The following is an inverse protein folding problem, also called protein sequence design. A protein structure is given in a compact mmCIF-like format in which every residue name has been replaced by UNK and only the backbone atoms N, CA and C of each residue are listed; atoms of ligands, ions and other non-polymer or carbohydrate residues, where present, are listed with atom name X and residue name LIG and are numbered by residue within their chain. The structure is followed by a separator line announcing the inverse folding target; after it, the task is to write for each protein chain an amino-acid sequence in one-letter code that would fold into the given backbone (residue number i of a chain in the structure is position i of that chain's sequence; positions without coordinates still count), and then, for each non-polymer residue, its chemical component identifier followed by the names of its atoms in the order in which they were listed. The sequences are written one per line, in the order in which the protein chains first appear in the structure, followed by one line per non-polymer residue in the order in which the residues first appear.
data_IF_333020298506
#
_entry.id   IF_333020298506
#
_cell.length_a   1.000
_cell.length_b   1.000
_cell.length_c   1.000
_cell.angle_alpha   90.00
_cell.angle_beta   90.00
_cell.angle_gamma   90.00
#
_symmetry.space_group_name_H-M   'P 1'
#
loop_
_entity.id
_entity.type
_entity.pdbx_description
1 polymer ?
#
# COMPACT_ATOMS: atom_id res chain seq x y z
N UNK A 1 48.53 -38.21 -103.15
CA UNK A 1 48.87 -37.87 -105.02
C UNK A 1 49.30 -39.27 -105.60
N UNK A 2 48.54 -40.22 -106.80
CA UNK A 2 50.19 -40.94 -107.32
C UNK A 2 50.27 -40.44 -108.40
N UNK A 3 51.15 -41.31 -109.13
CA UNK A 3 51.97 -41.01 -110.31
C UNK A 3 51.76 -42.11 -110.89
N UNK A 4 51.87 -42.41 -112.31
CA UNK A 4 52.28 -43.84 -112.92
C UNK A 4 53.62 -43.72 -113.37
N UNK A 5 54.21 -44.94 -113.89
CA UNK A 5 55.57 -44.97 -114.52
C UNK A 5 55.44 -44.32 -115.60
N UNK A 6 54.75 -43.16 -116.26
CA UNK A 6 54.85 -42.29 -117.30
C UNK A 6 54.87 -40.94 -116.72
N UNK A 7 54.62 -40.98 -115.38
CA UNK A 7 54.65 -39.55 -114.84
C UNK A 7 53.60 -38.52 -114.52
N UNK A 8 52.17 -39.01 -115.44
CA UNK A 8 51.02 -39.22 -115.23
C UNK A 8 50.65 -38.87 -113.94
N UNK A 9 49.93 -37.80 -112.99
CA UNK A 9 49.36 -37.55 -111.59
C UNK A 9 48.41 -37.09 -111.99
N UNK A 10 47.70 -38.44 -110.33
CA UNK A 10 46.49 -38.46 -110.26
C UNK A 10 46.51 -37.80 -108.65
N UNK A 11 46.13 -36.95 -108.68
CA UNK A 11 45.50 -36.26 -107.51
C UNK A 11 43.95 -36.52 -106.79
N UNK A 12 44.22 -37.26 -105.62
CA UNK A 12 42.81 -37.63 -104.79
C UNK A 12 42.94 -36.72 -103.71
N UNK A 13 42.03 -35.59 -103.58
CA UNK A 13 41.68 -35.23 -102.46
C UNK A 13 40.65 -35.45 -101.38
N UNK A 14 41.05 -35.94 -100.38
CA UNK A 14 39.88 -36.19 -99.26
C UNK A 14 39.85 -34.67 -98.40
N UNK A 15 38.77 -34.08 -98.72
CA UNK A 15 37.97 -33.17 -97.32
C UNK A 15 37.54 -33.96 -96.97
N UNK A 16 38.43 -33.09 -95.49
CA UNK A 16 38.21 -33.72 -93.85
C UNK A 16 37.54 -32.77 -93.27
N UNK A 17 36.23 -32.41 -93.19
CA UNK A 17 35.88 -31.10 -92.17
C UNK A 17 35.75 -32.04 -90.26
N UNK A 18 36.56 -30.86 -90.07
CA UNK A 18 36.99 -30.83 -88.51
C UNK A 18 35.70 -29.81 -88.20
N UNK A 19 34.53 -30.79 -87.34
CA UNK A 19 33.40 -30.35 -86.90
C UNK A 19 33.76 -30.44 -85.55
N UNK A 20 32.51 -29.40 -84.64
CA UNK A 20 32.73 -29.52 -83.60
C UNK A 20 31.02 -30.17 -83.31
N UNK A 21 31.23 -31.00 -82.02
CA UNK A 21 29.71 -31.62 -82.26
C UNK A 21 29.66 -31.64 -80.57
N UNK A 22 30.43 -30.99 -79.64
CA UNK A 22 30.81 -31.31 -78.30
C UNK A 22 29.69 -29.86 -77.62
N UNK A 23 29.06 -30.14 -76.81
CA UNK A 23 28.20 -29.15 -76.30
C UNK A 23 28.76 -28.77 -74.52
N UNK A 24 28.70 -27.29 -74.92
CA UNK A 24 29.63 -27.00 -73.50
C UNK A 24 29.06 -27.57 -72.08
N UNK A 25 29.59 -27.09 -71.37
CA UNK A 25 29.31 -27.36 -69.49
C UNK A 25 29.09 -26.37 -68.84
N UNK A 26 27.81 -26.36 -68.40
CA UNK A 26 27.60 -25.19 -67.24
C UNK A 26 28.21 -26.00 -66.27
N UNK A 27 28.65 -25.07 -65.27
CA UNK A 27 28.54 -24.91 -63.99
C UNK A 27 27.91 -24.05 -63.05
N UNK A 28 27.45 -24.12 -62.15
CA UNK A 28 26.94 -23.18 -61.29
C UNK A 28 27.91 -22.73 -60.42
N UNK A 29 27.85 -21.32 -60.32
CA UNK A 29 28.90 -20.88 -59.13
C UNK A 29 28.26 -20.55 -57.70
N UNK A 30 28.10 -20.97 -56.83
CA UNK A 30 27.69 -21.18 -55.71
C UNK A 30 26.81 -22.46 -55.31
N UNK A 31 25.72 -22.32 -54.62
CA UNK A 31 24.54 -23.37 -54.31
C UNK A 31 23.64 -23.82 -55.38
N UNK A 32 23.20 -24.63 -56.07
CA UNK A 32 22.19 -25.18 -56.48
C UNK A 32 20.98 -24.57 -55.92
N UNK A 33 20.63 -24.61 -54.64
CA UNK A 33 19.33 -24.67 -54.22
C UNK A 33 19.94 -23.29 -53.12
N UNK A 34 19.02 -21.96 -53.09
CA UNK A 34 19.10 -21.28 -52.25
C UNK A 34 17.69 -20.92 -51.33
N UNK A 35 17.76 -21.18 -50.41
CA UNK A 35 16.80 -20.46 -49.39
C UNK A 35 17.08 -18.83 -49.01
N UNK A 36 15.63 -18.17 -49.24
CA UNK A 36 15.61 -16.31 -49.65
C UNK A 36 14.81 -16.12 -48.65
N UNK A 37 15.14 -15.40 -47.64
CA UNK A 37 13.77 -14.66 -46.76
C UNK A 37 13.07 -13.78 -47.77
N UNK A 38 11.77 -14.19 -47.69
CA UNK A 38 10.44 -12.92 -48.54
C UNK A 38 10.99 -11.65 -48.01
N UNK A 39 10.85 -10.65 -49.19
CA UNK A 39 10.75 -9.04 -49.16
C UNK A 39 12.59 -9.07 -49.54
N UNK A 40 13.39 -9.98 -49.17
CA UNK A 40 14.80 -9.80 -49.23
C UNK A 40 15.45 -9.75 -50.92
N UNK A 41 16.69 -9.14 -51.00
CA UNK A 41 17.16 -8.91 -52.20
C UNK A 41 17.66 -10.06 -52.45
N UNK A 42 17.26 -10.74 -53.63
CA UNK A 42 17.95 -11.86 -54.31
C UNK A 42 19.28 -11.03 -55.62
N UNK A 43 20.58 -11.52 -55.46
CA UNK A 43 21.50 -11.52 -56.11
C UNK A 43 21.52 -13.36 -57.02
N UNK A 44 22.03 -13.42 -57.96
CA UNK A 44 22.50 -14.92 -58.63
C UNK A 44 23.65 -14.89 -58.79
N UNK A 45 24.27 -14.98 -57.83
CA UNK A 45 25.81 -16.34 -58.20
C UNK A 45 26.23 -16.51 -59.74
N UNK A 46 25.35 -16.85 -60.15
CA UNK A 46 25.53 -16.96 -61.95
C UNK A 46 25.99 -18.17 -62.31
N UNK A 47 26.65 -18.82 -63.08
CA UNK A 47 27.20 -19.44 -63.69
C UNK A 47 28.49 -19.83 -64.53
N UNK A 48 29.18 -20.55 -64.99
CA UNK A 48 30.28 -20.37 -65.91
C UNK A 48 29.91 -21.55 -67.00
N UNK A 49 30.36 -21.07 -67.96
CA UNK A 49 30.18 -22.26 -69.32
C UNK A 49 31.81 -22.70 -70.22
N UNK A 50 32.09 -23.99 -69.49
CA UNK A 50 33.39 -24.34 -70.96
C UNK A 50 32.88 -24.58 -71.97
N UNK A 51 33.42 -24.95 -72.95
CA UNK A 51 33.37 -26.07 -74.28
C UNK A 51 35.26 -26.24 -74.34
N UNK A 52 35.05 -27.52 -75.23
CA UNK A 52 36.49 -28.18 -75.68
C UNK A 52 36.95 -27.22 -76.40
N UNK A 53 36.45 -26.87 -77.13
CA UNK A 53 36.65 -26.03 -78.32
C UNK A 53 36.73 -24.61 -78.53
N UNK A 54 35.77 -24.17 -78.08
CA UNK A 54 35.17 -22.61 -77.68
C UNK A 54 36.02 -22.38 -76.72
N UNK A 55 36.46 -22.46 -75.48
CA UNK A 55 36.94 -22.52 -74.43
C UNK A 55 36.09 -21.98 -73.07
N UNK A 56 36.72 -20.96 -72.85
CA UNK A 56 35.32 -20.01 -71.57
C UNK A 56 34.40 -19.09 -72.65
N UNK A 57 33.27 -19.86 -72.84
CA UNK A 57 32.26 -19.05 -73.22
C UNK A 57 31.24 -18.80 -71.83
N UNK A 58 31.54 -18.43 -71.03
CA UNK A 58 30.58 -17.96 -69.36
C UNK A 58 29.64 -16.61 -69.92
N UNK A 59 30.56 -15.96 -70.67
CA UNK A 59 29.84 -14.49 -71.46
C UNK A 59 28.68 -14.61 -71.95
N UNK A 60 28.50 -15.89 -72.69
CA UNK A 60 27.40 -15.81 -73.33
C UNK A 60 26.12 -16.99 -73.14
N UNK A 61 26.53 -17.02 -71.67
CA UNK A 61 24.98 -17.75 -71.08
C UNK A 61 23.91 -16.82 -71.13
N UNK A 62 22.81 -17.50 -71.40
CA UNK A 62 21.90 -16.73 -71.33
C UNK A 62 21.09 -17.09 -70.24
N UNK A 63 20.30 -16.21 -68.77
CA UNK A 63 20.24 -16.29 -67.93
C UNK A 63 18.55 -16.00 -67.60
N UNK A 64 17.80 -17.03 -67.16
CA UNK A 64 16.59 -16.68 -67.42
C UNK A 64 16.25 -16.65 -65.59
N UNK A 65 15.77 -15.03 -65.13
CA UNK A 65 15.37 -15.29 -63.71
C UNK A 65 14.41 -15.18 -63.34
N UNK A 66 13.34 -15.87 -62.91
CA UNK A 66 11.84 -15.83 -62.74
C UNK A 66 11.31 -15.48 -60.82
N UNK A 67 12.35 -15.05 -60.48
CA UNK A 67 12.55 -15.14 -58.58
C UNK A 67 11.58 -13.84 -58.60
N UNK A 68 10.45 -14.15 -58.00
CA UNK A 68 9.46 -13.24 -57.19
C UNK A 68 9.72 -13.51 -55.77
N UNK A 69 10.65 -12.35 -54.84
CA UNK A 69 11.60 -12.48 -54.14
C UNK A 69 10.10 -11.83 -52.77
N UNK A 70 9.16 -11.29 -53.62
CA UNK A 70 7.81 -10.52 -52.40
C UNK A 70 6.67 -11.50 -52.07
N UNK A 71 6.81 -12.84 -53.40
CA UNK A 71 6.35 -13.98 -53.01
C UNK A 71 6.34 -15.39 -52.28
N UNK A 72 5.87 -16.17 -51.13
CA UNK A 72 6.66 -17.25 -50.97
C UNK A 72 6.40 -17.82 -52.30
N UNK A 73 7.31 -19.04 -52.34
CA UNK A 73 7.43 -19.97 -53.59
C UNK A 73 8.59 -20.73 -54.09
N UNK A 74 8.77 -21.63 -54.68
CA UNK A 74 10.05 -22.15 -55.32
C UNK A 74 10.12 -21.66 -56.94
N UNK A 75 11.24 -20.91 -57.16
CA UNK A 75 11.52 -20.22 -58.26
C UNK A 75 12.57 -20.83 -58.94
N UNK A 76 12.84 -20.69 -60.32
CA UNK A 76 14.12 -21.27 -60.83
C UNK A 76 14.55 -20.12 -61.40
N UNK A 77 16.39 -20.05 -61.38
CA UNK A 77 16.95 -19.53 -62.63
C UNK A 77 17.20 -20.52 -63.50
N UNK A 78 17.12 -20.30 -64.85
CA UNK A 78 17.76 -21.24 -65.58
C UNK A 78 18.89 -20.86 -66.77
N UNK A 79 19.96 -21.36 -66.82
CA UNK A 79 21.35 -20.96 -67.74
C UNK A 79 21.25 -22.01 -68.74
N UNK A 80 21.22 -21.38 -69.55
CA UNK A 80 21.57 -22.06 -71.35
C UNK A 80 22.38 -21.15 -71.81
N UNK A 81 22.99 -21.76 -72.61
CA UNK A 81 24.40 -21.54 -73.56
C UNK A 81 24.45 -22.68 -74.60
N UNK A 82 24.80 -22.04 -76.17
CA UNK A 82 25.41 -22.36 -77.12
C UNK A 82 26.91 -22.49 -77.76
N UNK A 83 27.49 -23.17 -78.10
CA UNK A 83 28.69 -22.78 -78.53
C UNK A 83 28.69 -22.36 -80.01
N UNK A 84 29.46 -22.02 -80.67
CA UNK A 84 30.30 -20.75 -81.93
C UNK A 84 29.64 -22.64 -82.80
N UNK A 85 29.77 -23.14 -82.70
CA UNK A 85 28.87 -24.44 -84.10
C UNK A 85 27.33 -24.58 -83.68
N UNK A 86 26.60 -23.89 -82.53
CA UNK A 86 25.45 -24.05 -82.30
C UNK A 86 25.28 -25.53 -81.63
N UNK A 87 26.18 -26.06 -80.76
CA UNK A 87 25.77 -27.52 -79.78
C UNK A 87 25.24 -26.86 -78.64
N UNK A 88 23.99 -27.32 -78.47
CA UNK A 88 23.23 -26.42 -76.68
C UNK A 88 24.02 -27.25 -75.70
N UNK A 89 24.10 -26.49 -75.00
CA UNK A 89 24.47 -27.56 -73.41
C UNK A 89 23.26 -27.50 -72.79
N UNK A 90 23.59 -28.64 -72.08
CA UNK A 90 22.06 -28.74 -70.92
C UNK A 90 21.81 -27.98 -70.35
N UNK A 91 20.60 -27.72 -70.23
CA UNK A 91 19.82 -26.39 -69.72
C UNK A 91 20.44 -26.57 -67.88
N UNK A 92 21.38 -25.80 -66.57
CA UNK A 92 21.71 -26.02 -65.70
C UNK A 92 20.40 -25.06 -64.82
N UNK A 93 19.61 -25.51 -63.87
CA UNK A 93 19.02 -24.61 -63.04
C UNK A 93 19.22 -24.09 -61.76
N UNK A 94 19.18 -23.43 -61.40
CA UNK A 94 19.33 -22.95 -59.25
C UNK A 94 17.71 -23.02 -59.29
N UNK A 95 17.72 -23.46 -58.41
CA UNK A 95 16.48 -23.07 -57.65
C UNK A 95 16.38 -22.55 -56.04
N UNK A 96 15.48 -21.67 -56.20
CA UNK A 96 15.13 -20.17 -55.24
C UNK A 96 14.37 -20.10 -54.50
N UNK A 97 14.60 -20.79 -53.55
CA UNK A 97 13.07 -21.14 -52.41
C UNK A 97 13.13 -19.72 -51.43
N UNK A 98 12.00 -19.06 -51.81
CA UNK A 98 11.60 -17.32 -51.21
C UNK A 98 10.99 -18.54 -49.99
N UNK A 99 11.15 -17.99 -49.04
CA UNK A 99 10.45 -18.79 -47.51
C UNK A 99 10.31 -17.73 -46.52
N UNK A 100 9.42 -17.72 -45.75
CA UNK A 100 9.27 -16.78 -44.18
C UNK A 100 9.57 -17.40 -43.13
N UNK A 101 10.68 -17.00 -42.79
CA UNK A 101 11.26 -17.53 -41.36
C UNK A 101 11.55 -16.78 -40.54
N UNK A 102 11.44 -15.23 -40.30
CA UNK A 102 11.17 -14.32 -39.70
C UNK A 102 9.95 -14.59 -38.69
N UNK A 103 10.06 -14.59 -37.50
CA UNK A 103 8.95 -14.78 -36.41
C UNK A 103 8.13 -13.24 -36.43
N UNK A 104 7.07 -13.10 -36.04
CA UNK A 104 6.66 -11.61 -35.88
C UNK A 104 6.93 -11.13 -34.89
N UNK A 105 6.89 -10.31 -34.62
CA UNK A 105 7.14 -8.88 -33.18
C UNK A 105 5.84 -8.94 -32.74
N UNK A 106 5.88 -8.77 -31.46
CA UNK A 106 4.59 -8.69 -30.56
C UNK A 106 4.67 -7.44 -29.79
N UNK A 107 4.01 -6.55 -29.40
CA UNK A 107 4.47 -5.13 -29.16
C UNK A 107 2.82 -5.48 -28.16
N UNK A 108 3.26 -5.23 -26.75
CA UNK A 108 2.89 -5.24 -25.38
C UNK A 108 1.86 -3.62 -24.93
N UNK A 109 0.84 -3.87 -25.22
CA UNK A 109 -0.02 -3.01 -25.01
C UNK A 109 -0.20 -2.44 -23.21
N UNK A 110 0.03 -0.95 -22.85
CA UNK A 110 -0.15 -0.86 -21.58
C UNK A 110 1.47 -1.12 -20.72
N UNK A 111 1.12 -0.79 -19.64
CA UNK A 111 2.57 -0.89 -18.61
C UNK A 111 3.00 -2.23 -18.53
N UNK A 112 3.72 -2.14 -18.55
CA UNK A 112 5.11 -3.37 -18.56
C UNK A 112 6.74 -3.38 -17.31
N UNK A 113 6.14 -3.93 -16.35
CA UNK A 113 5.60 -4.51 -15.71
C UNK A 113 3.88 -3.69 -15.31
N UNK A 114 2.76 -4.61 -15.10
CA UNK A 114 1.62 -3.71 -14.91
C UNK A 114 1.44 -4.27 -13.44
N UNK A 115 1.12 -2.80 -12.85
CA UNK A 115 1.06 -3.31 -11.21
C UNK A 115 -0.49 -3.35 -10.40
N UNK A 116 -0.90 -3.74 -9.84
CA UNK A 116 -2.86 -4.33 -9.33
C UNK A 116 -2.99 -4.01 -7.88
N UNK A 117 -3.24 -3.72 -7.50
CA UNK A 117 -3.75 -3.82 -5.60
C UNK A 117 -4.59 -5.32 -5.93
N UNK A 118 -3.97 -6.23 -4.47
CA UNK A 118 -4.83 -7.17 -4.23
C UNK A 118 -6.36 -7.13 -3.98
N UNK A 119 -7.27 -8.05 -4.62
CA UNK A 119 -8.53 -8.22 -4.21
C UNK A 119 -8.81 -7.38 -5.58
N UNK A 120 -8.33 -6.34 -6.31
CA UNK A 120 -9.11 -6.10 -7.21
C UNK A 120 -8.84 -6.98 -8.46
N UNK A 121 -9.78 -6.30 -9.49
CA UNK A 121 -10.03 -7.00 -10.87
C UNK A 121 -8.79 -6.73 -11.64
N UNK A 122 -8.05 -7.72 -12.08
CA UNK A 122 -6.89 -7.28 -13.16
C UNK A 122 -7.72 -7.69 -14.82
N UNK A 123 -7.43 -6.38 -15.54
CA UNK A 123 -7.81 -6.13 -17.34
C UNK A 123 -6.61 -6.42 -17.53
N UNK A 124 -6.56 -6.90 -18.62
CA UNK A 124 -5.09 -7.69 -19.44
C UNK A 124 -5.58 -6.55 -20.73
N UNK A 125 -4.91 -5.11 -20.55
CA UNK A 125 -4.57 -4.35 -21.90
C UNK A 125 -4.35 -5.07 -23.23
N UNK A 126 -3.96 -6.37 -23.43
CA UNK A 126 -3.15 -6.96 -24.21
C UNK A 126 -1.94 -6.96 -25.06
N UNK A 127 -1.98 -7.26 -26.61
CA UNK A 127 -0.68 -6.92 -27.30
C UNK A 127 -1.10 -6.79 -29.11
N UNK A 128 -0.36 -6.40 -29.61
CA UNK A 128 -0.55 -6.03 -30.71
C UNK A 128 0.76 -6.74 -31.75
N UNK A 129 0.98 -7.16 -32.64
CA UNK A 129 1.67 -7.79 -33.80
C UNK A 129 1.67 -7.83 -34.53
N UNK A 130 3.34 -7.56 -35.30
CA UNK A 130 3.15 -7.44 -36.70
C UNK A 130 4.12 -8.34 -37.28
N UNK A 131 4.26 -8.89 -38.67
CA UNK A 131 5.56 -9.46 -39.20
C UNK A 131 5.40 -8.58 -40.82
N UNK A 132 6.76 -9.32 -40.76
CA UNK A 132 7.11 -8.49 -42.52
C UNK A 132 6.96 -9.26 -43.38
N UNK A 133 6.41 -10.27 -43.56
CA UNK A 133 5.44 -10.44 -44.52
C UNK A 133 3.60 -10.78 -44.30
N UNK A 134 3.22 -11.14 -43.38
CA UNK A 134 1.80 -11.18 -43.16
C UNK A 134 1.29 -9.78 -42.55
N UNK A 135 1.96 -8.70 -42.19
CA UNK A 135 2.03 -7.16 -41.82
C UNK A 135 1.53 -7.98 -40.25
N UNK A 136 -0.03 -7.82 -40.04
CA UNK A 136 -0.86 -7.54 -39.20
C UNK A 136 -1.46 -8.99 -38.69
N UNK A 137 -0.60 -9.29 -37.55
CA UNK A 137 -1.31 -10.76 -37.20
C UNK A 137 -2.00 -10.67 -35.67
N UNK A 138 -2.08 -9.40 -35.19
CA UNK A 138 -2.60 -9.22 -34.24
C UNK A 138 -4.02 -10.24 -33.65
N UNK A 139 -4.44 -10.64 -34.82
CA UNK A 139 -5.61 -11.52 -34.60
C UNK A 139 -5.68 -12.84 -34.32
N UNK A 140 -4.41 -13.48 -34.31
CA UNK A 140 -3.77 -14.44 -34.27
C UNK A 140 -2.89 -15.18 -33.01
N UNK A 141 -3.06 -13.73 -31.77
CA UNK A 141 -2.64 -13.87 -30.35
C UNK A 141 -3.48 -14.56 -29.75
N UNK A 142 -2.54 -15.22 -29.11
CA UNK A 142 -3.20 -16.19 -27.66
C UNK A 142 -2.68 -15.82 -26.79
N UNK A 143 -3.44 -15.39 -25.80
CA UNK A 143 -2.93 -15.21 -24.20
C UNK A 143 -3.21 -16.20 -23.11
N UNK A 144 -2.18 -16.14 -22.00
CA UNK A 144 -2.36 -17.07 -20.99
C UNK A 144 -2.19 -16.60 -20.26
N UNK A 145 -2.72 -16.44 -18.99
CA UNK A 145 -2.24 -15.78 -17.60
C UNK A 145 -2.16 -16.50 -16.66
N UNK A 146 -1.12 -16.20 -15.69
CA UNK A 146 -1.26 -16.95 -14.17
C UNK A 146 -1.69 -15.77 -13.30
N UNK A 147 -2.14 -14.75 -13.52
CA UNK A 147 -2.37 -13.60 -12.75
C UNK A 147 -3.82 -14.27 -11.76
N UNK A 148 -3.30 -14.48 -10.51
CA UNK A 148 -4.08 -14.27 -9.54
C UNK A 148 -4.00 -13.40 -8.95
N UNK A 149 -5.22 -12.37 -8.61
CA UNK A 149 -5.46 -11.11 -8.44
C UNK A 149 -5.67 -11.14 -6.26
N UNK A 150 -6.00 -12.19 -5.70
CA UNK A 150 -6.07 -12.51 -4.39
C UNK A 150 -5.11 -12.54 -3.66
N UNK A 151 -4.10 -12.95 -4.95
CA UNK A 151 -2.41 -13.34 -3.29
C UNK A 151 -1.38 -12.59 -4.52
N UNK A 152 -0.63 -11.62 -2.87
CA UNK A 152 0.59 -10.80 -3.50
C UNK A 152 1.44 -11.49 -4.44
N UNK A 153 1.56 -11.10 -5.25
CA UNK A 153 3.11 -11.55 -5.93
C UNK A 153 3.43 -11.38 -7.29
N UNK A 154 4.00 -11.61 -7.76
CA UNK A 154 4.65 -11.59 -10.12
C UNK A 154 3.81 -12.75 -10.25
N UNK A 155 3.42 -12.18 -11.48
CA UNK A 155 2.46 -13.29 -12.41
C UNK A 155 2.73 -12.81 -13.41
N UNK A 156 2.54 -13.64 -14.72
CA UNK A 156 3.11 -13.35 -16.04
C UNK A 156 1.73 -13.67 -17.05
N UNK A 157 1.26 -12.96 -17.77
CA UNK A 157 0.70 -13.07 -19.54
C UNK A 157 1.52 -13.64 -20.33
N UNK A 158 1.33 -14.63 -20.75
CA UNK A 158 2.50 -14.35 -22.31
C UNK A 158 1.65 -14.67 -23.04
N UNK A 159 1.84 -14.05 -24.41
CA UNK A 159 1.62 -13.73 -25.31
C UNK A 159 2.18 -14.40 -26.68
N UNK A 160 1.70 -15.44 -27.25
CA UNK A 160 2.14 -15.99 -27.88
C UNK A 160 1.43 -16.22 -29.58
N UNK A 161 2.22 -15.93 -30.47
CA UNK A 161 1.37 -15.71 -32.06
C UNK A 161 2.33 -16.53 -33.29
N UNK A 162 1.66 -16.90 -33.99
CA UNK A 162 2.36 -17.67 -35.28
C UNK A 162 2.10 -16.87 -36.21
N UNK A 163 3.05 -16.79 -37.16
CA UNK A 163 2.54 -16.22 -38.37
C UNK A 163 2.00 -17.28 -39.58
N UNK A 164 1.65 -17.16 -40.77
CA UNK A 164 1.35 -18.58 -41.97
C UNK A 164 2.03 -19.34 -42.25
N UNK A 165 3.12 -19.05 -41.71
CA UNK A 165 4.43 -19.75 -42.43
C UNK A 165 4.87 -20.27 -41.10
N UNK A 166 4.49 -20.09 -40.07
CA UNK A 166 4.80 -21.36 -38.84
C UNK A 166 5.82 -20.80 -37.78
N UNK A 167 6.56 -19.70 -37.89
CA UNK A 167 7.47 -18.89 -36.94
C UNK A 167 6.41 -18.38 -36.03
N UNK A 168 7.08 -18.96 -35.04
CA UNK A 168 6.32 -18.32 -33.90
C UNK A 168 7.10 -17.06 -32.79
N UNK A 169 6.35 -16.42 -31.82
CA UNK A 169 6.76 -15.19 -30.96
C UNK A 169 5.99 -15.25 -29.74
N UNK A 170 7.22 -14.97 -28.83
CA UNK A 170 6.26 -14.69 -27.80
C UNK A 170 6.31 -13.40 -26.59
N UNK A 171 5.63 -13.67 -26.22
CA UNK A 171 6.03 -11.52 -25.33
C UNK A 171 5.33 -11.76 -24.09
N UNK A 172 5.85 -11.58 -22.79
CA UNK A 172 5.54 -11.39 -21.55
C UNK A 172 5.03 -10.45 -20.79
N UNK A 173 4.05 -10.62 -20.07
CA UNK A 173 3.83 -8.77 -19.42
C UNK A 173 3.87 -9.52 -18.15
N UNK A 174 4.91 -9.05 -16.94
CA UNK A 174 4.69 -9.43 -15.88
C UNK A 174 3.76 -8.14 -15.10
N UNK A 175 2.95 -8.93 -14.12
CA UNK A 175 2.01 -8.17 -13.32
C UNK A 175 2.09 -8.43 -12.23
N UNK A 176 2.18 -7.34 -11.56
CA UNK A 176 2.81 -7.54 -10.15
C UNK A 176 1.51 -6.98 -9.43
N UNK A 177 0.89 -8.11 -8.52
CA UNK A 177 -0.23 -8.31 -7.28
C UNK A 177 0.41 -7.27 -5.79
N UNK A 178 0.26 -6.16 -5.58
CA UNK A 178 0.58 -5.74 -4.82
C UNK A 178 -0.50 -5.19 -3.23
N UNK A 179 -0.18 -5.24 -2.22
CA UNK A 179 -1.06 -4.35 -1.57
C UNK A 179 -0.35 -3.13 -1.03
N UNK A 180 -0.83 -2.19 -1.24
CA UNK A 180 -0.35 -0.85 -0.97
C UNK A 180 -1.06 0.16 -0.03
N UNK A 181 -2.39 -0.47 -0.05
CA UNK A 181 -3.34 0.21 0.72
C UNK A 181 -3.34 0.17 2.28
N UNK A 182 -2.97 1.47 3.11
CA UNK A 182 -2.57 0.92 5.06
C UNK A 182 -4.27 0.44 5.46
N UNK A 183 -4.10 -0.08 6.56
CA UNK A 183 -5.45 -0.07 7.30
C UNK A 183 -6.23 0.70 7.64
N UNK A 184 -7.19 0.32 8.06
CA UNK A 184 -8.45 1.57 8.26
C UNK A 184 -8.28 1.06 10.24
N UNK A 185 -7.95 2.26 10.87
CA UNK A 185 -8.14 2.49 12.58
C UNK A 185 -9.74 3.06 12.34
N UNK A 186 -10.35 2.29 13.45
CA UNK A 186 -11.76 2.96 13.84
C UNK A 186 -11.68 2.74 14.96
N UNK A 187 -12.02 4.19 15.70
CA UNK A 187 -11.82 4.02 17.07
C UNK A 187 -13.40 3.38 18.06
N UNK A 188 -13.09 2.85 19.08
CA UNK A 188 -14.54 2.36 19.40
C UNK A 188 -15.08 3.28 20.90
N UNK A 189 -16.25 4.37 20.43
CA UNK A 189 -16.99 4.96 21.40
C UNK A 189 -16.14 6.68 20.99
N UNK A 190 -16.32 7.46 21.76
CA UNK A 190 -16.01 8.87 21.32
C UNK A 190 -14.69 9.39 21.35
N UNK A 191 -14.40 10.64 20.73
CA UNK A 191 -13.47 10.95 20.19
C UNK A 191 -13.65 12.58 19.98
N UNK A 192 -13.17 13.29 21.36
CA UNK A 192 -12.27 13.29 22.18
C UNK A 192 -13.40 12.85 23.84
N UNK A 193 -12.41 12.39 24.54
CA UNK A 193 -12.86 11.58 25.77
C UNK A 193 -12.33 12.87 27.27
N UNK A 194 -13.35 13.59 28.06
CA UNK A 194 -13.04 14.02 28.98
C UNK A 194 -13.04 13.17 30.20
N UNK A 195 -11.77 13.05 31.44
CA UNK A 195 -11.81 12.22 32.81
C UNK A 195 -11.05 13.57 33.72
N UNK A 196 -11.83 13.74 34.78
CA UNK A 196 -11.28 14.53 36.08
C UNK A 196 -9.97 14.05 36.49
N UNK A 197 -9.11 15.08 37.17
CA UNK A 197 -7.88 14.62 37.56
C UNK A 197 -8.14 14.08 38.88
N UNK A 198 -6.79 13.50 39.07
CA UNK A 198 -6.93 12.25 39.80
C UNK A 198 -7.86 10.91 39.66
N UNK A 199 -8.61 10.96 38.80
CA UNK A 199 -9.46 9.78 38.47
C UNK A 199 -8.98 8.56 37.78
N UNK A 200 -9.59 7.13 37.66
CA UNK A 200 -8.59 6.12 36.94
C UNK A 200 -9.71 6.40 35.34
N UNK A 201 -8.90 6.46 34.36
CA UNK A 201 -9.20 6.20 32.62
C UNK A 201 -9.27 4.61 32.46
N UNK A 202 -9.98 4.20 31.70
CA UNK A 202 -10.18 2.94 31.07
C UNK A 202 -10.23 3.14 29.12
N UNK A 203 -9.04 3.09 28.24
CA UNK A 203 -9.62 3.47 26.92
C UNK A 203 -10.17 2.15 26.68
N UNK A 204 -11.37 2.58 25.66
CA UNK A 204 -12.42 1.67 25.02
C UNK A 204 -11.09 0.90 23.72
N UNK A 205 -10.45 1.28 23.34
CA UNK A 205 -9.60 0.75 22.35
C UNK A 205 -10.12 0.96 21.08
N UNK A 206 -10.02 0.35 19.55
CA UNK A 206 -9.86 0.48 18.10
C UNK A 206 -10.20 -1.09 17.70
N UNK A 207 -10.71 -0.51 16.47
CA UNK A 207 -10.32 -1.66 15.44
C UNK A 207 -9.79 -1.10 14.67
N UNK A 208 -8.86 -2.31 13.74
CA UNK A 208 -8.28 -1.96 12.60
C UNK A 208 -8.85 -3.06 11.48
N UNK A 209 -8.90 -2.69 9.92
CA UNK A 209 -9.67 -3.54 9.04
C UNK A 209 -8.52 -3.19 8.01
N UNK A 210 -7.98 -3.77 7.13
CA UNK A 210 -7.84 -3.75 6.07
C UNK A 210 -8.25 -4.64 4.87
N UNK A 211 -8.39 -4.36 3.83
CA UNK A 211 -9.17 -4.95 2.68
C UNK A 211 -8.33 -6.08 1.57
N UNK A 212 -7.23 -6.27 2.35
CA UNK A 212 -6.33 -7.50 1.94
C UNK A 212 -6.20 -8.37 3.26
N UNK A 213 -5.57 -7.90 4.13
CA UNK A 213 -5.31 -8.86 5.19
C UNK A 213 -6.38 -8.87 6.46
N UNK A 214 -7.42 -8.32 6.18
CA UNK A 214 -9.31 -8.43 6.87
C UNK A 214 -8.84 -7.64 7.98
N UNK A 215 -9.57 -8.52 9.52
CA UNK A 215 -8.94 -8.03 10.65
C UNK A 215 -7.78 -7.86 11.34
N UNK A 216 -7.38 -6.53 11.57
CA UNK A 216 -5.99 -6.66 11.78
C UNK A 216 -6.21 -5.91 13.97
N UNK A 217 -7.62 -5.95 14.63
CA UNK A 217 -7.59 -5.49 15.66
C UNK A 217 -6.14 -6.05 16.66
N UNK A 218 -5.98 -7.31 16.79
CA UNK A 218 -4.82 -7.82 17.33
C UNK A 218 -3.73 -7.23 17.51
N UNK A 219 -3.44 -6.87 16.00
CA UNK A 219 -2.32 -6.14 15.93
C UNK A 219 -1.91 -4.61 15.97
N UNK A 220 -2.94 -4.37 16.64
CA UNK A 220 -2.52 -2.63 17.21
C UNK A 220 -2.06 -2.47 18.31
N UNK A 221 -0.95 -1.46 17.92
CA UNK A 221 0.16 -1.45 18.84
C UNK A 221 -0.18 0.33 19.60
N UNK A 222 -0.14 0.40 20.33
CA UNK A 222 -0.58 1.40 21.78
C UNK A 222 0.53 2.07 22.42
N UNK A 223 0.62 3.71 22.00
CA UNK A 223 1.19 4.82 23.29
C UNK A 223 0.63 5.49 23.91
N UNK A 224 0.84 6.05 24.95
CA UNK A 224 -0.31 6.99 25.25
C UNK A 224 0.55 7.42 26.37
N UNK A 225 0.72 8.98 26.62
CA UNK A 225 1.59 10.29 27.24
C UNK A 225 0.25 10.08 28.95
N UNK A 226 -1.26 9.85 28.65
CA UNK A 226 -1.99 10.61 29.59
C UNK A 226 -1.43 10.30 31.58
N UNK A 227 -1.08 11.18 32.07
CA UNK A 227 -0.80 11.62 33.43
C UNK A 227 -2.30 12.25 33.96
N UNK A 228 -2.75 11.56 34.83
CA UNK A 228 -4.30 11.94 35.72
C UNK A 228 -3.91 12.75 36.66
N UNK A 229 -2.93 13.54 36.96
CA UNK A 229 -2.24 14.10 38.25
C UNK A 229 -2.01 15.01 37.87
N UNK A 230 -2.13 15.68 35.95
CA UNK A 230 -2.08 16.98 35.97
C UNK A 230 -3.05 16.93 35.23
N UNK A 231 -3.79 18.49 35.00
CA UNK A 231 -4.66 18.72 33.79
C UNK A 231 -3.76 19.15 32.85
N UNK A 232 -4.46 19.06 31.85
CA UNK A 232 -3.69 18.76 30.50
C UNK A 232 -4.39 17.84 29.19
N UNK A 233 -4.42 18.12 28.30
CA UNK A 233 -4.74 17.33 27.15
C UNK A 233 -3.64 16.40 26.43
N UNK A 234 -4.05 15.12 26.45
CA UNK A 234 -2.92 14.08 26.19
C UNK A 234 -3.82 13.36 25.00
N UNK A 235 -2.81 12.82 24.44
CA UNK A 235 -3.38 11.89 23.23
C UNK A 235 -2.84 10.49 23.87
N UNK A 236 -3.68 9.81 23.40
CA UNK A 236 -3.23 8.21 22.43
C UNK A 236 -3.36 7.82 21.28
N UNK A 237 -2.32 7.16 20.96
CA UNK A 237 -1.98 6.94 19.56
C UNK A 237 -1.76 5.68 19.08
N UNK A 238 -2.48 5.23 18.35
CA UNK A 238 -2.67 3.54 18.08
C UNK A 238 -2.14 3.81 16.70
N UNK A 239 -1.57 2.74 16.57
CA UNK A 239 -0.62 2.25 15.68
C UNK A 239 -0.79 0.64 14.87
N UNK A 240 -1.10 0.67 13.61
CA UNK A 240 -1.10 -0.28 13.36
C UNK A 240 -0.59 -0.51 11.71
N UNK A 241 -0.08 -1.97 11.38
CA UNK A 241 0.52 -2.14 9.78
C UNK A 241 0.21 -3.28 9.30
N UNK A 242 -0.13 -3.57 8.24
CA UNK A 242 -0.34 -4.80 7.71
C UNK A 242 1.09 -5.53 7.33
N UNK A 243 0.49 -6.86 6.62
CA UNK A 243 1.35 -7.89 6.63
C UNK A 243 2.23 -6.83 4.98
N UNK A 244 2.17 -6.59 4.45
CA UNK A 244 2.56 -5.36 3.27
C UNK A 244 3.69 -4.04 4.00
N UNK A 245 3.22 -3.69 5.58
CA UNK A 245 4.27 -2.64 6.05
C UNK A 245 3.39 -1.68 5.73
N UNK A 246 2.43 -1.28 4.96
CA UNK A 246 1.64 -0.52 5.09
C UNK A 246 1.21 -0.25 6.18
N UNK A 247 1.06 1.23 7.03
CA UNK A 247 0.94 1.82 8.49
C UNK A 247 -0.19 3.04 8.68
N UNK A 248 -1.10 2.56 8.83
CA UNK A 248 -2.17 3.97 9.43
C UNK A 248 -1.74 3.75 11.30
N UNK A 249 -2.15 5.31 11.34
CA UNK A 249 -1.90 5.90 12.75
C UNK A 249 -3.46 6.58 12.89
N UNK A 250 -3.91 6.38 14.31
CA UNK A 250 -5.19 6.88 14.71
C UNK A 250 -4.61 7.42 16.22
N UNK A 251 -5.30 8.93 16.57
CA UNK A 251 -4.79 9.45 18.19
C UNK A 251 -6.48 9.30 18.64
N UNK A 252 -6.47 9.10 19.92
CA UNK A 252 -7.96 9.99 20.47
C UNK A 252 -7.30 10.61 21.67
N UNK A 253 -7.78 12.13 22.04
CA UNK A 253 -7.86 12.93 22.83
C UNK A 253 -8.29 12.79 23.66
N UNK A 254 -7.63 13.12 25.10
CA UNK A 254 -8.27 12.28 26.51
C UNK A 254 -7.70 14.32 27.50
N UNK A 255 -8.79 14.72 27.67
CA UNK A 255 -8.48 16.12 28.20
C UNK A 255 -8.99 16.28 30.42
N UNK A 256 -7.60 16.45 30.53
CA UNK A 256 -8.06 15.89 32.37
C UNK A 256 -8.44 17.62 32.76
N UNK A 257 -9.52 17.58 33.03
CA UNK A 257 -9.70 18.81 33.89
C UNK A 257 -9.96 18.75 34.91
N UNK A 258 -9.43 19.52 36.19
CA UNK A 258 -10.08 19.50 37.40
C UNK A 258 -11.25 20.54 37.63
N UNK A 259 -12.84 20.02 37.40
CA UNK A 259 -13.59 20.59 37.78
C UNK A 259 -14.77 20.34 38.91
N UNK A 260 -13.90 19.73 39.92
CA UNK A 260 -14.29 19.19 41.05
C UNK A 260 -14.11 20.76 41.86
N UNK A 261 -15.30 20.94 42.56
CA UNK A 261 -14.71 22.26 43.97
C UNK A 261 -14.08 21.37 45.32
N UNK A 262 -13.42 22.15 45.95
CA UNK A 262 -12.78 21.56 46.90
C UNK A 262 -13.76 21.21 48.28
N UNK A 263 -13.90 20.15 49.17
CA UNK A 263 -14.51 19.82 50.33
C UNK A 263 -14.17 20.80 51.25
N UNK A 264 -14.70 21.74 51.92
CA UNK A 264 -14.91 22.62 53.13
C UNK A 264 -15.68 21.75 53.90
N UNK A 265 -15.06 21.31 54.89
CA UNK A 265 -15.37 20.40 56.16
C UNK A 265 -15.19 21.43 57.61
N UNK A 266 -16.43 21.44 57.97
CA UNK A 266 -16.64 22.97 59.12
C UNK A 266 -15.97 22.23 59.69
N UNK A 267 -15.16 22.44 60.74
CA UNK A 267 -14.21 22.03 62.27
C UNK A 267 -15.46 22.11 63.31
N UNK A 268 -15.70 21.69 64.21
CA UNK A 268 -16.72 21.56 65.40
C UNK A 268 -17.95 21.15 64.58
N UNK A 269 -19.13 21.72 65.72
CA UNK A 269 -20.22 21.97 65.56
C UNK A 269 -21.18 22.34 64.55
N UNK A 270 -22.06 22.55 63.70
CA UNK A 270 -22.86 23.13 62.75
C UNK A 270 -24.39 22.51 62.76
N UNK A 271 -25.32 23.47 63.02
CA UNK A 271 -25.25 25.24 64.01
C UNK A 271 -24.20 25.18 65.16
N UNK A 272 -23.60 26.15 65.43
CA UNK A 272 -23.02 26.33 67.08
C UNK A 272 -24.41 27.62 67.62
N UNK A 273 -24.37 26.94 68.42
CA UNK A 273 -25.28 27.71 69.13
C UNK A 273 -24.17 28.42 70.62
N UNK A 274 -24.29 30.01 70.43
CA UNK A 274 -23.71 30.92 71.04
C UNK A 274 -24.51 32.10 71.86
N UNK A 275 -24.36 31.83 73.49
CA UNK A 275 -25.15 32.34 74.30
C UNK A 275 -25.04 34.19 73.88
N UNK A 276 -25.80 34.50 73.69
CA UNK A 276 -25.72 36.04 73.46
C UNK A 276 -24.83 36.64 74.32
N UNK A 277 -23.77 37.78 74.06
CA UNK A 277 -23.15 37.95 74.75
C UNK A 277 -21.60 37.34 74.63
N UNK A 278 -21.64 36.28 74.63
CA UNK A 278 -20.68 35.51 74.50
C UNK A 278 -19.66 35.81 73.55
N UNK A 279 -18.47 35.61 73.98
CA UNK A 279 -17.51 35.42 72.83
C UNK A 279 -17.71 34.44 72.00
N UNK A 280 -17.45 34.40 70.47
CA UNK A 280 -17.53 33.28 69.23
C UNK A 280 -16.05 33.54 68.91
N UNK A 281 -15.59 32.53 68.80
CA UNK A 281 -14.39 32.36 68.13
C UNK A 281 -14.84 30.75 67.00
N UNK A 282 -15.01 31.05 66.62
CA UNK A 282 -14.32 30.59 64.88
C UNK A 282 -13.27 29.17 64.69
N UNK A 283 -14.12 27.76 65.01
CA UNK A 283 -12.92 27.33 65.14
C UNK A 283 -12.38 26.63 63.70
N UNK A 284 -12.98 27.29 62.64
CA UNK A 284 -12.60 27.44 60.97
C UNK A 284 -12.89 26.11 60.65
N UNK A 285 -12.92 26.06 59.48
CA UNK A 285 -13.06 24.30 58.20
C UNK A 285 -11.44 23.89 57.68
N UNK A 286 -11.32 23.15 57.44
CA UNK A 286 -10.39 22.48 56.64
C UNK A 286 -11.52 22.51 54.77
N UNK A 287 -10.34 22.80 53.97
CA UNK A 287 -10.42 22.36 52.84
C UNK A 287 -9.62 21.13 52.32
N UNK A 288 -10.20 20.06 51.56
CA UNK A 288 -9.59 19.66 50.67
C UNK A 288 -10.05 19.52 49.47
N UNK A 289 -9.15 19.01 47.99
CA UNK A 289 -9.61 18.85 46.81
C UNK A 289 -8.98 17.59 46.48
N UNK A 290 -9.63 16.74 46.08
CA UNK A 290 -8.78 15.64 45.53
C UNK A 290 -7.63 15.35 44.71
N UNK A 291 -7.56 16.16 43.55
CA UNK A 291 -6.74 16.92 42.74
C UNK A 291 -5.51 18.02 43.82
N UNK A 292 -5.74 18.92 44.30
CA UNK A 292 -5.17 19.98 44.68
C UNK A 292 -4.44 19.38 46.46
N UNK A 293 -5.15 18.75 46.56
CA UNK A 293 -4.58 17.95 47.95
C UNK A 293 -5.43 19.29 49.26
N UNK A 294 -4.72 19.87 50.10
CA UNK A 294 -4.92 20.44 51.10
C UNK A 294 -4.80 21.66 51.25
N UNK A 295 -6.18 22.53 50.65
CA UNK A 295 -6.30 23.97 50.77
C UNK A 295 -7.00 24.64 51.68
N UNK A 296 -6.85 24.02 52.78
CA UNK A 296 -7.17 24.62 54.06
C UNK A 296 -6.71 25.94 53.94
N UNK A 297 -5.74 26.59 53.86
CA UNK A 297 -4.60 27.98 53.96
C UNK A 297 -5.00 28.82 52.91
N UNK A 298 -5.78 27.94 51.84
CA UNK A 298 -6.79 29.18 50.87
C UNK A 298 -7.78 29.32 51.37
N UNK A 299 -8.44 28.95 52.07
CA UNK A 299 -10.19 29.52 52.63
C UNK A 299 -10.10 30.66 52.77
N UNK A 300 -10.93 31.28 52.22
CA UNK A 300 -11.63 33.01 52.89
C UNK A 300 -12.46 32.76 53.59
N UNK A 301 -12.44 33.99 54.74
CA UNK A 301 -13.33 33.56 55.91
C UNK A 301 -13.91 34.64 55.35
N UNK A 302 -15.45 35.21 55.41
CA UNK A 302 -16.74 36.53 55.80
C UNK A 302 -17.44 35.66 56.39
N UNK A 303 -17.65 36.76 57.74
CA UNK A 303 -18.55 36.52 59.20
C UNK A 303 -19.58 37.64 59.10
N UNK A 304 -20.67 37.64 59.76
CA UNK A 304 -21.58 38.39 60.13
C UNK A 304 -22.18 38.21 61.39
N UNK A 305 -21.20 37.26 62.15
CA UNK A 305 -21.89 37.10 63.36
C UNK A 305 -21.53 38.41 64.41
N UNK A 306 -22.91 38.49 64.75
CA UNK A 306 -22.83 39.77 65.54
C UNK A 306 -23.47 38.79 67.24
N UNK A 307 -22.73 38.74 67.92
CA UNK A 307 -22.67 37.85 69.43
C UNK A 307 -23.61 38.72 70.11
N UNK A 308 -24.10 40.37 69.70
CA UNK A 308 -24.83 41.11 70.45
C UNK A 308 -26.37 41.32 70.40
N UNK A 309 -26.53 40.38 69.65
CA UNK A 309 -27.84 40.20 68.74
C UNK A 309 -28.81 39.03 68.56
N UNK A 310 -29.91 38.42 69.52
CA UNK A 310 -29.90 37.60 69.29
C UNK A 310 -30.27 36.82 67.71
N UNK A 311 -30.19 35.93 67.40
CA UNK A 311 -30.60 35.83 65.44
C UNK A 311 -29.18 34.42 65.20
N UNK A 312 -30.36 34.16 63.64
CA UNK A 312 -29.28 33.14 63.32
C UNK A 312 -28.16 34.02 62.01
N UNK A 313 -26.85 33.48 62.37
CA UNK A 313 -25.59 34.43 61.98
C UNK A 313 -24.61 33.30 60.68
N UNK A 314 -24.30 33.80 60.59
CA UNK A 314 -23.50 32.67 59.06
C UNK A 314 -22.08 33.17 58.54
N UNK A 315 -21.26 32.18 59.03
CA UNK A 315 -19.99 32.32 58.60
C UNK A 315 -19.43 31.79 57.39
N UNK A 316 -19.31 32.33 56.56
CA UNK A 316 -18.77 31.75 54.72
C UNK A 316 -17.80 31.22 54.61
N UNK A 317 -17.22 30.19 54.44
CA UNK A 317 -16.23 29.61 54.25
C UNK A 317 -16.05 29.82 52.55
N UNK A 318 -15.09 30.48 51.84
CA UNK A 318 -14.82 30.04 50.73
C UNK A 318 -13.40 29.64 50.00
N UNK A 319 -12.96 28.74 49.12
CA UNK A 319 -12.19 28.36 48.71
C UNK A 319 -11.97 27.71 46.99
N UNK A 320 -11.34 28.31 46.54
CA UNK A 320 -10.96 27.81 44.79
C UNK A 320 -10.06 26.97 45.01
N UNK A 321 -9.71 25.96 44.07
CA UNK A 321 -8.44 24.83 43.80
C UNK A 321 -8.10 25.79 42.51
N UNK A 322 -6.93 24.79 41.91
CA UNK A 322 -6.32 26.22 41.18
C UNK A 322 -6.63 26.08 40.02
N UNK A 323 -7.54 25.00 39.40
CA UNK A 323 -8.27 25.51 38.12
C UNK A 323 -9.39 26.93 38.53
N UNK A 324 -9.75 26.34 39.68
CA UNK A 324 -11.06 27.85 39.49
C UNK A 324 -11.98 27.18 39.97
N UNK A 325 -12.22 26.19 40.61
CA UNK A 325 -13.52 25.71 40.75
C UNK A 325 -13.55 26.08 42.39
N UNK A 326 -14.49 26.52 42.89
CA UNK A 326 -15.00 27.28 44.06
C UNK A 326 -16.12 25.99 44.75
N UNK A 327 -16.02 26.02 46.21
CA UNK A 327 -16.54 25.68 47.19
C UNK A 327 -17.18 26.89 48.06
N UNK A 328 -18.14 26.32 48.74
CA UNK A 328 -18.53 27.81 49.73
C UNK A 328 -19.07 26.42 50.82
N UNK A 329 -18.95 26.63 51.98
CA UNK A 329 -19.54 26.45 53.12
C UNK A 329 -20.47 27.40 54.09
N UNK A 330 -21.52 27.25 54.96
CA UNK A 330 -21.76 27.96 55.62
C UNK A 330 -21.47 27.59 56.92
N UNK A 331 -21.31 28.59 58.37
CA UNK A 331 -21.78 27.74 59.57
C UNK A 331 -22.70 28.45 59.85
N UNK A 332 -24.12 27.65 60.73
CA UNK A 332 -24.51 28.80 60.96
C UNK A 332 -24.29 28.68 62.76
N UNK A 333 -24.60 29.74 63.09
CA UNK A 333 -24.25 30.50 64.06
C UNK A 333 -25.55 30.92 64.78
N UNK A 334 -26.56 30.17 65.68
CA UNK A 334 -26.96 30.72 66.19
C UNK A 334 -26.62 31.60 67.56
N UNK A 335 -26.91 32.40 67.53
CA UNK A 335 -26.96 33.31 69.01
C UNK A 335 -28.01 33.50 69.40
N UNK A 336 -28.26 32.01 69.94
CA UNK A 336 -29.07 32.37 70.93
C UNK A 336 -29.19 33.05 72.08
N UNK A 337 -29.86 33.72 72.09
CA UNK A 337 -30.11 33.45 73.19
C UNK A 337 -29.60 32.37 73.18
N UNK A 338 -28.73 31.56 73.08
CA UNK A 338 -27.96 30.75 72.44
C UNK A 338 -28.31 29.96 71.33
N UNK A 339 -27.53 29.43 70.89
CA UNK A 339 -27.25 28.57 70.48
C UNK A 339 -26.62 28.74 69.25
N UNK A 340 -26.46 28.13 68.62
CA UNK A 340 -26.07 27.12 67.28
C UNK A 340 -25.20 27.01 66.73
N UNK A 341 -23.92 22.97 63.13
CA UNK A 341 -22.83 22.19 61.82
C UNK A 341 -22.39 20.91 60.91
N UNK A 342 -18.49 16.30 52.58
CA UNK A 342 -17.91 14.89 51.52
C UNK A 342 -16.93 13.92 51.12
N UNK A 343 -14.88 11.23 48.16
CA UNK A 343 -14.30 9.89 48.24
C UNK A 343 -13.83 9.43 46.69
N UNK A 344 -13.07 8.16 46.73
CA UNK A 344 -11.98 7.52 45.62
C UNK A 344 -12.52 6.53 44.32
N UNK A 345 -12.11 5.69 43.18
CA UNK A 345 -12.27 4.75 42.11
C UNK A 345 -11.20 3.95 41.29
N UNK A 346 -11.29 2.94 40.93
CA UNK A 346 -10.05 2.36 39.88
C UNK A 346 -10.66 1.65 38.66
N UNK A 347 -10.14 1.24 37.53
CA UNK A 347 -10.31 0.97 36.13
C UNK A 347 -9.27 -0.10 35.78
N UNK A 348 -9.32 -1.33 34.89
CA UNK A 348 -8.45 -2.26 34.74
C UNK A 348 -8.39 -2.05 33.14
N UNK A 349 -7.13 -2.37 32.55
CA UNK A 349 -7.15 -2.42 30.92
C UNK A 349 -6.52 -4.05 30.69
N UNK A 350 -7.23 -4.76 30.90
CA UNK A 350 -7.32 -6.28 30.20
C UNK A 350 -8.17 -6.52 28.95
N UNK A 351 -7.42 -7.70 28.47
CA UNK A 351 -7.81 -8.13 26.80
C UNK A 351 -8.74 -7.29 25.85
N UNK A 352 -7.75 -6.02 25.55
CA UNK A 352 -7.75 -5.17 24.86
C UNK A 352 -9.60 -4.33 25.16
N UNK A 353 -9.97 -4.15 26.25
CA UNK A 353 -11.27 -3.76 26.68
C UNK A 353 -10.61 -2.54 28.31
N UNK A 354 -11.33 -1.88 28.76
CA UNK A 354 -11.61 -1.34 29.72
C UNK A 354 -12.75 -2.00 30.46
N UNK A 355 -12.42 -2.28 31.67
CA UNK A 355 -13.59 -2.84 32.96
C UNK A 355 -13.23 -2.05 34.50
N UNK A 356 -14.80 -1.08 34.67
CA UNK A 356 -15.68 -1.08 33.85
C UNK A 356 -15.52 0.09 32.54
N UNK A 357 -15.79 -0.52 31.20
CA UNK A 357 -16.04 0.56 30.79
C UNK A 357 -16.93 1.96 30.67
N UNK A 358 -17.41 2.11 32.01
CA UNK A 358 -18.22 3.12 31.96
C UNK A 358 -18.54 3.09 33.83
N UNK A 359 -18.48 3.91 34.10
CA UNK A 359 -18.21 4.34 35.65
C UNK A 359 -19.58 5.87 35.94
N UNK A 360 -19.75 5.96 37.24
CA UNK A 360 -20.85 7.27 37.67
C UNK A 360 -19.69 7.62 39.08
N UNK A 361 -18.76 8.65 38.90
CA UNK A 361 -18.40 9.53 40.15
C UNK A 361 -18.93 10.87 40.52
N UNK A 362 -18.57 11.14 41.56
CA UNK A 362 -18.89 12.46 42.11
C UNK A 362 -17.34 13.63 41.80
N UNK A 363 -17.91 14.72 41.82
CA UNK A 363 -17.15 15.67 41.67
C UNK A 363 -16.44 15.54 42.58
N UNK A 364 -14.64 15.63 42.66
CA UNK A 364 -13.58 15.25 43.26
C UNK A 364 -13.19 14.59 43.65
N UNK A 365 -13.31 13.30 42.74
CA UNK A 365 -13.14 11.77 43.07
C UNK A 365 -11.54 11.27 41.56
N UNK A 366 -11.13 10.61 41.82
CA UNK A 366 -10.32 10.21 41.07
C UNK A 366 -10.46 8.81 40.79
N UNK A 367 -9.94 8.77 39.74
CA UNK A 367 -9.64 7.33 38.69
C UNK A 367 -8.35 6.72 38.79
N UNK A 368 -8.27 5.53 38.18
CA UNK A 368 -6.32 4.99 38.45
C UNK A 368 -6.82 3.92 36.93
N UNK A 369 -6.18 3.90 35.97
CA UNK A 369 -6.46 2.94 34.94
C UNK A 369 -4.71 2.21 35.15
N UNK A 370 -5.28 0.66 35.51
CA UNK A 370 -3.80 -0.17 35.05
C UNK A 370 -3.81 -0.88 34.02
N UNK A 371 -2.67 -1.23 33.37
CA UNK A 371 -2.46 -2.03 32.35
C UNK A 371 -2.35 -3.25 32.65
N UNK A 372 -3.18 -4.34 32.40
CA UNK A 372 -2.78 -5.86 32.40
C UNK A 372 -2.39 -6.61 30.92
N UNK A 373 -2.26 -5.99 30.08
CA UNK A 373 -2.53 -6.16 28.84
C UNK A 373 -0.55 -6.62 28.26
N UNK A 374 -0.28 -7.71 27.85
CA UNK A 374 1.12 -7.61 27.33
C UNK A 374 1.54 -6.40 26.07
N UNK A 375 0.40 -5.96 25.54
CA UNK A 375 0.69 -4.88 24.71
C UNK A 375 0.26 -3.26 25.34
N UNK A 376 1.37 -2.29 25.06
CA UNK A 376 1.09 -1.15 25.71
C UNK A 376 -0.15 -0.58 25.20
N UNK A 377 -0.94 0.24 26.10
CA UNK A 377 -2.48 0.79 25.51
C UNK A 377 -2.27 2.34 26.27
N UNK A 378 -3.18 2.86 25.70
CA UNK A 378 -3.58 4.51 25.88
C UNK A 378 -4.57 4.85 26.79
N UNK A 379 -5.00 5.75 27.36
CA UNK A 379 -6.02 6.41 28.21
C UNK A 379 -6.13 7.82 27.77
N UNK A 380 -6.74 7.83 26.41
CA UNK A 380 -7.18 9.38 25.73
C UNK A 380 -8.71 9.67 25.81
N UNK A 381 -8.62 11.63 26.22
CA UNK A 381 -9.84 11.71 26.05
C UNK A 381 -10.18 12.38 24.71
N UNK A 382 -11.73 12.41 24.65
CA UNK A 382 -12.19 12.64 23.41
C UNK A 382 -12.28 14.21 22.94
N UNK A 383 -12.12 14.61 24.02
CA UNK A 383 -12.27 16.25 24.14
C UNK A 383 -11.13 16.99 24.56
N UNK A 384 -9.88 16.48 24.75
CA UNK A 384 -8.28 16.66 24.79
C UNK A 384 -8.25 17.10 26.24
N UNK A 385 -8.94 16.79 27.34
CA UNK A 385 -9.09 17.06 28.84
C UNK A 385 -7.92 16.21 29.35
N UNK A 386 -7.61 15.28 29.22
CA UNK A 386 -6.65 14.15 29.74
C UNK A 386 -5.66 13.32 28.40
N UNK A 387 -4.60 12.50 28.76
CA UNK A 387 -4.43 11.58 27.91
C UNK A 387 -2.56 10.87 28.13
N UNK A 388 -2.94 9.68 28.83
CA UNK A 388 -1.68 8.92 29.12
C UNK A 388 -0.54 8.81 28.78
N UNK A 389 -0.26 9.00 27.25
CA UNK A 389 0.59 8.60 26.51
C UNK A 389 0.80 7.03 27.03
N UNK A 390 1.90 6.12 26.65
CA UNK A 390 2.24 4.94 26.54
C UNK A 390 2.18 4.29 27.77
N UNK A 391 1.33 3.33 28.42
CA UNK A 391 1.30 2.71 29.73
C UNK A 391 1.66 1.50 29.32
N UNK A 392 2.80 0.92 29.10
CA UNK A 392 3.60 -0.70 29.05
C UNK A 392 2.54 -1.04 30.25
N UNK A 393 2.85 -2.81 30.05
CA UNK A 393 1.99 -3.64 30.98
C UNK A 393 3.14 -3.03 32.49
N UNK A 394 2.05 -3.16 33.73
CA UNK A 394 1.91 -3.14 35.04
C UNK A 394 1.50 -1.89 35.21
N UNK A 395 1.77 -1.03 34.46
CA UNK A 395 1.92 0.70 34.95
C UNK A 395 1.00 1.21 35.18
N UNK A 396 -0.09 2.43 35.50
CA UNK A 396 -0.86 2.66 35.85
C UNK A 396 -0.47 3.91 35.17
N UNK A 397 -1.93 4.51 35.11
CA UNK A 397 -2.54 6.01 34.54
C UNK A 397 -3.42 6.37 35.85
N UNK A 398 -3.57 7.79 36.21
CA UNK A 398 -4.29 8.58 36.82
C UNK A 398 -4.76 9.73 37.07
N UNK A 399 -5.84 10.04 37.12
CA UNK A 399 -6.83 11.57 36.82
C UNK A 399 -7.55 11.68 37.98
N UNK A 400 -7.75 13.06 38.50
CA UNK A 400 -9.15 13.28 39.42
C UNK A 400 -9.69 14.37 38.20
N UNK A 401 -10.89 14.24 38.67
CA UNK A 401 -12.35 15.25 37.98
C UNK A 401 -12.91 16.27 39.22
N UNK A 402 -12.69 17.11 38.92
CA UNK A 402 -13.35 18.21 39.83
C UNK A 402 -14.44 19.03 39.04
N UNK A 403 -15.29 18.83 38.41
CA UNK A 403 -16.59 19.09 37.40
C UNK A 403 -17.44 18.14 37.56
N UNK A 404 -18.42 18.27 37.43
CA UNK A 404 -19.72 17.93 36.75
C UNK A 404 -19.81 17.65 34.96
N UNK A 405 -19.69 16.73 34.54
CA UNK A 405 -20.10 16.34 33.48
C UNK A 405 -19.96 14.88 33.01
N UNK A 406 -19.83 14.41 31.49
CA UNK A 406 -19.84 12.76 30.98
C UNK A 406 -17.77 13.04 30.31
N UNK A 407 -17.31 12.47 30.47
CA UNK A 407 -16.26 12.41 29.83
C UNK A 407 -15.58 11.14 29.05
N UNK A 408 -15.97 10.74 27.53
CA UNK A 408 -15.86 9.93 27.29
C UNK A 408 -14.07 9.73 26.83
N UNK A 409 -13.38 8.62 26.87
CA UNK A 409 -12.22 8.62 26.29
C UNK A 409 -11.87 6.54 25.32
N UNK A 410 -10.63 6.64 25.01
CA UNK A 410 -10.23 5.54 24.15
C UNK A 410 -8.87 5.12 24.22
N UNK A 411 -8.20 4.22 23.59
CA UNK A 411 -6.92 3.46 23.26
C UNK A 411 -6.45 3.83 22.16
N UNK A 412 -5.97 4.86 21.50
CA UNK A 412 -5.59 5.50 20.56
C UNK A 412 -4.31 4.59 19.59
N UNK A 413 -3.63 3.38 19.91
CA UNK A 413 -3.44 2.33 19.22
C UNK A 413 -4.62 0.60 18.96
N UNK A 414 -5.32 1.30 19.52
CA UNK A 414 -6.53 0.20 19.46
C UNK A 414 -7.73 1.12 19.83
N UNK A 415 -8.71 1.42 18.76
CA UNK A 415 -9.50 2.60 18.69
C UNK A 415 -10.93 2.24 18.72
N UNK A 416 -10.98 0.65 18.80
CA UNK A 416 -12.33 0.31 19.46
C UNK A 416 -12.24 -0.39 20.91
N UNK A 417 -11.31 0.27 21.76
CA UNK A 417 -11.44 0.37 23.13
C UNK A 417 -11.98 1.78 23.97
N UNK A 418 -13.17 1.61 23.94
CA UNK A 418 -13.57 2.74 24.09
C UNK A 418 -13.95 2.80 25.94
N UNK A 419 -14.51 3.97 26.33
CA UNK A 419 -14.76 4.26 28.37
C UNK A 419 -15.58 5.36 28.15
N UNK A 420 -16.34 5.41 29.56
CA UNK A 420 -16.82 6.84 30.02
C UNK A 420 -16.68 6.89 31.40
N UNK A 421 -16.29 8.48 31.68
CA UNK A 421 -16.75 8.82 33.50
C UNK A 421 -17.56 9.80 33.31
N UNK A 422 -19.05 9.87 34.04
CA UNK A 422 -19.85 10.29 34.13
C UNK A 422 -19.67 11.18 35.85
N UNK A 423 -19.24 12.70 35.89
CA UNK A 423 -19.57 13.00 37.08
C UNK A 423 -20.37 13.68 37.34
N UNK A 424 -21.10 13.98 38.84
CA UNK A 424 -22.28 14.22 39.43
C UNK A 424 -21.63 15.39 40.37
#
# INVERSE_FOLDING_TARGET
TAVDNSGNQATATRTVNVVDTTAPVITLVGDSQVNLEVGSTYTDAGATASDNYDGDISSQIVVVNNVDVNTLGSYTVTYSVSDSSSNAASVVTRTVNVVDQTAPSITILGDNPATIEAGSTYTDAGATATDNYNNDVASSITASSTVDSNTIGSYTVTYTVSDASGNQATAVRTVIVEDSTPPTIALIGSNPVTVEAGSTYTDAGATATDAYDGDLTSSITTTSDVDVNNVGTYTVTYTVSDSSANSATASRTVNVVDTTAPVITIIGANPVDVDLGATYSDAGATATDVHDGDLTSSITVSSNVDTNTAGTYTVTYTVSDAAGNQATETRTVNVIDNSNNPTTHYIDIQGYAFSPSSITINVGDTIVWTNYDSASHTVTSNDGTFDSGSISTGNTFSFTFTSAGTFNYYCAPHPNMTGSVTVQ
#
